data_IF_300010674343
#
_entry.id   IF_300010674343
#
_cell.length_a   1.000
_cell.length_b   1.000
_cell.length_c   1.000
_cell.angle_alpha   90.00
_cell.angle_beta   90.00
_cell.angle_gamma   90.00
#
_symmetry.space_group_name_H-M   'P 1'
#
loop_
_entity.id
_entity.type
_entity.pdbx_description
1 polymer ?
#
# COMPACT_ATOMS: atom_id res chain seq x y z
N UNK A 1 20.54 -18.99 1.59
CA UNK A 1 20.31 -18.50 3.15
C UNK A 1 20.21 -19.57 3.99
N UNK A 2 20.41 -19.58 5.38
CA UNK A 2 19.61 -20.58 6.53
C UNK A 2 18.83 -19.61 7.27
N UNK A 3 18.17 -20.44 7.99
CA UNK A 3 16.95 -20.49 8.77
C UNK A 3 17.52 -21.25 10.14
N UNK A 4 17.50 -20.71 11.25
CA UNK A 4 18.13 -21.17 12.77
C UNK A 4 16.81 -20.96 13.45
N UNK A 5 16.34 -22.61 13.78
CA UNK A 5 15.37 -22.31 15.26
C UNK A 5 16.20 -22.68 16.51
N UNK A 6 16.00 -21.12 17.28
CA UNK A 6 16.76 -21.85 18.60
C UNK A 6 15.51 -21.43 19.58
N UNK A 7 16.00 -22.08 20.89
CA UNK A 7 14.65 -21.43 21.99
C UNK A 7 15.89 -20.31 22.85
N UNK A 8 15.14 -19.36 22.59
CA UNK A 8 15.48 -17.92 23.56
C UNK A 8 15.10 -18.15 25.21
N UNK A 9 16.23 -17.67 26.01
CA UNK A 9 15.73 -17.55 27.43
C UNK A 9 14.51 -16.59 27.51
N UNK A 10 13.77 -16.69 28.31
CA UNK A 10 12.70 -15.76 28.33
C UNK A 10 13.38 -14.75 29.23
N UNK A 11 13.34 -13.26 29.65
CA UNK A 11 13.33 -12.57 30.26
C UNK A 11 12.60 -11.95 31.44
N UNK A 12 12.96 -12.43 32.76
CA UNK A 12 12.05 -11.16 33.87
C UNK A 12 11.55 -9.91 33.26
N UNK A 13 10.58 -9.53 33.39
CA UNK A 13 10.19 -7.98 33.90
C UNK A 13 10.77 -7.29 34.27
N UNK A 14 12.11 -7.77 35.84
CA UNK A 14 12.64 -7.38 36.12
C UNK A 14 14.01 -7.05 35.50
N UNK A 15 14.35 -7.57 34.52
CA UNK A 15 15.85 -8.20 33.85
C UNK A 15 15.86 -6.77 33.08
N UNK A 16 17.07 -6.13 32.69
CA UNK A 16 17.79 -5.51 31.74
C UNK A 16 18.13 -6.72 30.66
N UNK A 17 16.99 -5.52 29.51
CA UNK A 17 17.98 -6.54 28.18
C UNK A 17 19.29 -5.88 27.91
N UNK A 18 19.59 -7.25 27.43
CA UNK A 18 21.36 -7.30 27.34
C UNK A 18 21.34 -6.64 26.33
N UNK A 19 22.37 -5.96 26.25
CA UNK A 19 23.04 -5.38 24.48
C UNK A 19 23.43 -5.88 23.71
N UNK A 20 22.44 -5.78 22.96
CA UNK A 20 23.26 -6.51 21.85
C UNK A 20 24.74 -6.89 21.16
N UNK A 21 25.53 -7.67 21.18
CA UNK A 21 26.52 -7.87 20.67
C UNK A 21 27.14 -8.87 19.73
N UNK A 22 27.85 -8.64 18.70
CA UNK A 22 28.39 -9.45 18.22
C UNK A 22 29.87 -10.13 18.17
N UNK A 23 30.13 -10.40 19.69
CA UNK A 23 31.73 -10.75 19.65
C UNK A 23 31.48 -12.87 19.54
N UNK A 24 32.38 -13.33 19.62
CA UNK A 24 32.53 -14.76 18.96
C UNK A 24 32.09 -15.58 19.98
N UNK A 25 31.70 -15.09 21.15
CA UNK A 25 31.55 -15.50 22.33
C UNK A 25 30.04 -15.72 22.35
N UNK A 26 29.11 -14.31 21.98
CA UNK A 26 27.60 -14.72 21.74
C UNK A 26 27.77 -15.19 20.89
N UNK A 27 27.94 -15.03 19.29
CA UNK A 27 28.06 -15.99 18.19
C UNK A 27 27.86 -17.26 18.74
N UNK A 28 28.52 -17.93 19.26
CA UNK A 28 28.64 -19.47 19.50
C UNK A 28 27.72 -19.85 20.41
N UNK A 29 27.48 -18.89 21.44
CA UNK A 29 25.92 -18.73 22.23
C UNK A 29 24.70 -19.23 21.51
N UNK A 30 24.96 -18.64 20.71
CA UNK A 30 23.42 -18.38 19.76
C UNK A 30 23.69 -19.74 19.15
N UNK A 31 24.35 -19.75 18.29
CA UNK A 31 24.72 -21.46 17.42
C UNK A 31 24.07 -22.37 18.29
N UNK A 32 25.11 -23.02 19.96
CA UNK A 32 24.98 -23.75 20.68
C UNK A 32 23.31 -23.72 20.69
N UNK A 33 22.13 -22.69 20.79
CA UNK A 33 21.28 -22.70 21.42
C UNK A 33 20.00 -23.01 20.03
N UNK A 34 20.27 -22.72 18.87
CA UNK A 34 20.15 -22.94 17.57
C UNK A 34 19.58 -25.08 17.51
N UNK A 35 17.77 -25.44 17.65
CA UNK A 35 17.54 -26.61 17.76
C UNK A 35 17.23 -27.08 16.35
N UNK A 36 17.57 -26.36 15.52
CA UNK A 36 17.45 -26.71 13.94
C UNK A 36 17.88 -25.61 13.27
N UNK A 37 18.31 -25.84 12.28
CA UNK A 37 18.74 -25.12 11.08
C UNK A 37 18.47 -26.40 9.40
N UNK A 38 17.78 -24.96 8.66
CA UNK A 38 17.54 -25.20 7.64
C UNK A 38 17.85 -24.30 6.56
N UNK A 39 18.19 -25.02 5.52
CA UNK A 39 19.05 -24.29 4.17
C UNK A 39 16.90 -23.86 3.36
N UNK A 40 17.07 -22.41 2.75
CA UNK A 40 16.06 -21.93 2.05
C UNK A 40 16.10 -21.52 1.14
N UNK A 41 15.97 -21.68 0.12
CA UNK A 41 16.29 -21.38 -1.55
C UNK A 41 16.05 -20.23 -1.64
N UNK A 42 15.20 -19.27 -0.82
CA UNK A 42 14.63 -17.96 -1.32
C UNK A 42 13.55 -16.92 -0.27
N UNK A 43 13.95 -16.13 -0.32
CA UNK A 43 12.78 -15.10 0.88
C UNK A 43 12.55 -13.75 0.57
N UNK A 44 11.64 -13.74 0.68
CA UNK A 44 10.51 -12.47 0.38
C UNK A 44 10.13 -11.67 1.36
N UNK A 45 9.88 -10.08 1.28
CA UNK A 45 9.15 -9.04 1.81
C UNK A 45 7.75 -9.70 1.73
N UNK A 46 6.92 -9.23 2.99
CA UNK A 46 5.80 -9.68 2.98
C UNK A 46 4.84 -8.17 3.41
N UNK A 47 4.04 -8.06 3.19
CA UNK A 47 2.90 -7.45 3.52
C UNK A 47 1.38 -8.17 3.92
N UNK A 48 0.56 -7.94 5.10
CA UNK A 48 -0.60 -8.36 5.28
C UNK A 48 -1.84 -8.48 3.57
N UNK A 49 -2.43 -9.35 3.85
CA UNK A 49 -3.13 -9.97 2.93
C UNK A 49 -4.53 -9.18 2.98
N UNK A 50 -4.89 -8.31 1.56
CA UNK A 50 -6.47 -8.39 1.69
C UNK A 50 -6.86 -8.74 0.77
N UNK A 51 -7.94 -9.65 0.76
CA UNK A 51 -7.98 -9.72 -0.93
C UNK A 51 -9.42 -8.75 -1.03
N UNK A 52 -9.57 -8.31 -2.19
CA UNK A 52 -10.90 -7.67 -2.77
C UNK A 52 -11.72 -8.31 -2.49
N UNK A 53 -12.91 -7.33 -2.06
CA UNK A 53 -14.46 -8.28 -1.85
C UNK A 53 -15.60 -7.61 -2.40
N UNK A 54 -16.42 -7.99 -3.04
CA UNK A 54 -17.93 -7.20 -3.49
C UNK A 54 -18.47 -6.37 -2.06
N UNK A 55 -18.59 -5.53 -1.94
CA UNK A 55 -19.96 -4.82 -1.09
C UNK A 55 -18.63 -4.32 0.51
N UNK A 56 -17.44 -4.52 -0.12
CA UNK A 56 -16.75 -3.32 1.07
C UNK A 56 -16.24 -2.76 0.75
N UNK A 57 -15.56 -1.58 2.18
CA UNK A 57 -15.70 -0.38 2.63
C UNK A 57 -13.67 -0.05 1.71
N UNK A 58 -13.71 -0.05 1.13
CA UNK A 58 -12.03 0.33 1.48
C UNK A 58 -11.65 1.98 1.00
N UNK A 59 -10.57 2.17 2.38
CA UNK A 59 -10.37 3.68 2.56
C UNK A 59 -9.11 4.25 1.38
N UNK A 60 -8.73 5.19 1.25
CA UNK A 60 -8.15 5.82 0.41
C UNK A 60 -6.63 5.86 0.94
N UNK A 61 -5.38 5.71 0.42
CA UNK A 61 -4.18 6.04 0.61
C UNK A 61 -4.33 7.40 0.89
N UNK A 62 -3.53 7.34 2.45
CA UNK A 62 -3.06 8.88 2.86
C UNK A 62 -1.19 8.52 3.33
N UNK A 63 -0.67 9.80 3.15
CA UNK A 63 1.22 9.96 3.06
C UNK A 63 1.29 10.32 4.44
N UNK A 64 0.35 10.51 5.32
CA UNK A 64 0.08 11.38 6.33
C UNK A 64 0.29 9.73 7.59
N UNK A 65 0.59 8.78 7.45
CA UNK A 65 0.02 7.81 8.52
C UNK A 65 1.70 7.08 8.59
N UNK A 66 1.78 7.71 10.07
CA UNK A 66 2.92 7.09 10.64
C UNK A 66 3.16 5.72 10.99
N UNK A 67 2.18 4.95 10.46
CA UNK A 67 2.33 3.53 11.02
C UNK A 67 2.10 3.03 10.04
N UNK A 68 2.07 1.28 10.17
CA UNK A 68 1.61 0.78 8.95
C UNK A 68 0.24 0.33 9.22
N UNK A 69 -0.33 1.11 8.43
CA UNK A 69 -1.96 1.53 8.79
C UNK A 69 -2.99 -0.13 9.23
N UNK A 70 -3.81 0.21 10.22
CA UNK A 70 -5.23 -0.92 10.18
C UNK A 70 -6.02 -1.13 9.11
N UNK A 71 -6.11 0.07 8.41
CA UNK A 71 -7.03 0.16 7.44
C UNK A 71 -6.85 0.05 5.96
N UNK A 72 -7.28 -1.22 5.25
CA UNK A 72 -7.39 -1.76 3.80
C UNK A 72 -7.39 -0.05 2.52
N UNK A 73 -6.48 -0.07 2.41
CA UNK A 73 -6.29 0.92 1.40
C UNK A 73 -5.08 0.18 0.30
N UNK A 74 -5.10 -1.03 0.32
CA UNK A 74 -4.71 -1.94 -1.19
C UNK A 74 -5.21 -2.93 -0.77
N UNK A 75 -5.48 -3.87 -2.37
CA UNK A 75 -6.24 -4.69 -2.20
C UNK A 75 -5.45 -5.94 -3.14
N UNK A 76 -5.17 -7.52 -3.17
CA UNK A 76 -5.45 -8.25 -3.80
C UNK A 76 -6.63 -8.60 -4.76
N UNK A 77 -6.24 -8.80 -5.73
CA UNK A 77 -7.56 -9.63 -6.44
C UNK A 77 -7.41 -11.26 -6.80
N UNK A 78 -8.11 -11.86 -7.15
CA UNK A 78 -8.13 -13.24 -7.64
C UNK A 78 -7.30 -13.49 -8.83
N UNK A 79 -6.94 -12.55 -9.22
CA UNK A 79 -6.18 -12.55 -10.53
C UNK A 79 -4.50 -12.45 -10.11
N UNK A 80 -4.24 -12.32 -9.09
CA UNK A 80 -2.90 -11.98 -8.28
C UNK A 80 -2.51 -10.69 -8.61
N UNK A 81 -3.13 -9.68 -8.64
CA UNK A 81 -2.66 -8.14 -9.27
C UNK A 81 -3.54 -7.21 -8.04
N UNK A 82 -2.18 -6.71 -7.61
CA UNK A 82 -2.30 -5.67 -6.21
C UNK A 82 -2.34 -4.70 -6.62
N UNK A 83 -3.70 -3.77 -6.34
CA UNK A 83 -4.08 -2.41 -6.59
C UNK A 83 -4.01 -1.65 -5.29
N UNK A 84 -3.48 -0.38 -5.40
CA UNK A 84 -3.92 0.85 -4.15
C UNK A 84 -5.37 1.30 -4.70
N UNK A 85 -5.81 1.84 -3.68
CA UNK A 85 -7.05 2.58 -3.34
C UNK A 85 -6.57 4.12 -3.02
N UNK A 86 -6.70 4.70 -4.17
CA UNK A 86 -6.57 6.26 -4.03
C UNK A 86 -7.43 6.77 -3.90
N UNK A 87 -9.09 6.85 -4.07
CA UNK A 87 -9.97 7.56 -3.57
C UNK A 87 -10.99 6.81 -3.31
N UNK A 88 -11.72 6.73 -1.93
CA UNK A 88 -12.63 6.30 -1.75
C UNK A 88 -14.00 6.62 -2.32
N UNK A 89 -14.94 5.72 -2.40
CA UNK A 89 -16.26 6.01 -3.23
C UNK A 89 -17.06 6.61 -2.01
N UNK A 90 -17.79 8.11 -2.34
CA UNK A 90 -18.05 8.66 -1.00
C UNK A 90 -19.81 9.33 -1.88
N UNK A 91 -20.84 9.03 -1.42
CA UNK A 91 -22.39 9.31 -1.62
C UNK A 91 -22.34 10.74 -1.68
N UNK A 92 -23.53 11.23 -2.23
CA UNK A 92 -23.75 12.95 -2.26
C UNK A 92 -23.37 13.70 -0.80
N UNK A 93 -23.71 12.67 0.21
CA UNK A 93 -23.71 12.90 1.99
C UNK A 93 -22.54 12.68 2.49
N UNK A 94 -21.28 12.35 1.75
CA UNK A 94 -20.15 12.02 1.98
C UNK A 94 -19.90 10.62 2.64
N UNK A 95 -20.80 10.26 3.22
CA UNK A 95 -20.56 8.30 3.80
C UNK A 95 -19.84 7.97 2.59
N UNK A 96 -18.87 6.91 2.98
CA UNK A 96 -18.54 5.85 2.34
C UNK A 96 -19.27 4.83 1.74
N UNK A 97 -19.56 4.81 0.46
CA UNK A 97 -19.77 3.55 -0.94
C UNK A 97 -19.26 2.24 -0.49
N UNK A 98 -19.77 1.41 -0.77
CA UNK A 98 -18.83 -0.09 -0.55
C UNK A 98 -18.28 -0.31 -2.22
N UNK A 99 -17.41 -0.89 -2.64
CA UNK A 99 -16.90 -1.30 -3.66
C UNK A 99 -17.42 -2.79 -4.72
N UNK A 100 -18.07 -2.67 -5.53
CA UNK A 100 -18.91 -3.48 -5.91
C UNK A 100 -18.23 -3.92 -7.69
N UNK A 101 -17.48 -3.11 -8.22
CA UNK A 101 -16.26 -3.10 -9.41
C UNK A 101 -15.19 -3.82 -8.85
N UNK A 102 -14.82 -4.89 -8.86
CA UNK A 102 -13.53 -5.41 -9.25
C UNK A 102 -12.13 -4.78 -9.75
N UNK A 103 -11.32 -4.19 -9.36
CA UNK A 103 -10.35 -3.16 -10.19
C UNK A 103 -9.79 -4.11 -11.12
N UNK A 104 -9.56 -3.35 -12.37
CA UNK A 104 -8.88 -3.99 -13.33
C UNK A 104 -8.74 -2.81 -14.17
N UNK A 105 -7.32 -2.57 -14.37
CA UNK A 105 -6.55 -1.82 -14.89
C UNK A 105 -6.36 -1.68 -16.37
N UNK A 106 -6.80 -0.83 -17.28
CA UNK A 106 -6.82 -0.82 -18.27
C UNK A 106 -5.57 -0.35 -18.63
N UNK A 107 -5.16 0.50 -18.30
CA UNK A 107 -3.47 0.90 -18.33
C UNK A 107 -3.08 0.77 -16.89
N UNK A 108 -2.10 0.38 -16.62
CA UNK A 108 -1.60 -0.31 -15.74
C UNK A 108 -0.80 0.75 -14.70
N UNK A 109 -0.16 1.42 -15.87
CA UNK A 109 0.93 2.86 -15.72
C UNK A 109 -0.05 4.17 -15.03
N UNK A 110 -1.49 4.03 -15.06
CA UNK A 110 -2.06 5.07 -15.06
C UNK A 110 -3.11 4.51 -13.58
N UNK A 111 -3.21 5.39 -13.26
CA UNK A 111 -4.73 5.55 -12.43
C UNK A 111 -6.18 5.33 -13.27
N UNK A 112 -6.89 4.62 -12.54
CA UNK A 112 -8.58 5.14 -13.15
C UNK A 112 -9.30 4.97 -12.21
N UNK A 113 -10.49 5.36 -12.94
CA UNK A 113 -11.92 5.11 -11.61
C UNK A 113 -12.69 4.21 -12.29
N UNK A 114 -13.48 3.46 -11.35
CA UNK A 114 -14.20 2.66 -11.85
C UNK A 114 -15.56 2.29 -11.36
N UNK A 115 -16.88 2.16 -11.68
CA UNK A 115 -18.19 2.86 -11.75
C UNK A 115 -18.98 3.12 -10.94
N UNK A 116 -18.24 2.02 -9.78
CA UNK A 116 -19.23 2.64 -8.48
C UNK A 116 -18.00 3.58 -7.27
N UNK A 117 -17.41 3.91 -8.53
CA UNK A 117 -16.77 6.09 -7.93
C UNK A 117 -15.18 5.91 -7.17
N UNK A 118 -14.92 4.44 -7.15
CA UNK A 118 -13.45 4.27 -6.64
C UNK A 118 -12.36 4.54 -7.24
N UNK A 119 -11.47 5.16 -7.53
CA UNK A 119 -9.86 5.54 -8.11
C UNK A 119 -9.07 4.57 -7.29
N UNK A 120 -8.59 3.84 -8.39
CA UNK A 120 -7.46 2.91 -7.93
C UNK A 120 -5.79 2.83 -8.84
N UNK A 121 -5.12 2.59 -8.82
CA UNK A 121 -3.95 2.61 -9.46
C UNK A 121 -3.26 0.85 -9.12
N UNK A 122 -2.96 0.05 -10.32
CA UNK A 122 -2.25 -0.98 -10.56
C UNK A 122 -0.68 -0.86 -9.63
N UNK A 123 -0.32 -2.01 -8.77
CA UNK A 123 1.19 -1.74 -8.41
C UNK A 123 1.99 -2.97 -9.08
N UNK A 124 1.37 -4.25 -9.05
CA UNK A 124 2.18 -5.19 -9.55
C UNK A 124 1.42 -6.18 -9.68
N UNK A 125 1.59 -7.44 -9.97
CA UNK A 125 0.89 -8.83 -10.05
C UNK A 125 2.26 -9.65 -9.97
N UNK A 126 1.81 -10.68 -9.09
CA UNK A 126 2.30 -12.05 -8.83
C UNK A 126 2.52 -13.22 -10.03
N UNK A 127 3.98 -13.09 -10.19
CA UNK A 127 4.08 -14.49 -11.05
C UNK A 127 3.58 -15.45 -10.17
N UNK A 128 3.60 -16.47 -10.78
CA UNK A 128 2.81 -17.78 -10.61
C UNK A 128 3.85 -19.35 -9.33
N UNK A 129 5.24 -18.46 -10.13
CA UNK A 129 6.67 -18.75 -9.03
C UNK A 129 6.22 -18.71 -7.98
N UNK A 130 5.70 -16.89 -7.81
CA UNK A 130 6.62 -16.18 -6.60
C UNK A 130 5.00 -17.01 -5.72
N UNK A 131 3.88 -16.33 -6.08
CA UNK A 131 2.69 -16.98 -5.74
C UNK A 131 2.37 -18.40 -4.73
N UNK A 132 3.63 -18.93 -5.99
CA UNK A 132 3.63 -20.58 -5.08
C UNK A 132 4.48 -20.56 -3.98
N UNK A 133 5.90 -19.75 -4.27
CA UNK A 133 6.66 -20.18 -2.86
C UNK A 133 6.32 -18.82 -1.58
N UNK A 134 5.36 -17.87 -1.34
CA UNK A 134 5.26 -16.85 -0.62
C UNK A 134 4.16 -16.27 -0.49
N UNK A 135 3.08 -16.70 -1.25
CA UNK A 135 1.70 -16.44 -0.89
C UNK A 135 0.95 -17.34 -0.25
N UNK A 136 0.82 -16.69 1.02
CA UNK A 136 -0.04 -17.05 2.14
C UNK A 136 -1.32 -16.59 2.81
N UNK A 137 -2.04 -17.45 3.45
CA UNK A 137 -3.55 -16.95 3.90
C UNK A 137 -3.57 -15.46 4.77
N UNK A 138 -2.10 -15.01 4.72
CA UNK A 138 -2.24 -14.01 5.60
C UNK A 138 -1.24 -12.88 4.97
N UNK A 139 -0.56 -13.29 4.32
CA UNK A 139 0.34 -12.42 3.80
C UNK A 139 0.99 -12.52 2.04
N UNK A 140 1.21 -11.53 1.42
CA UNK A 140 1.00 -11.01 0.27
C UNK A 140 2.39 -11.04 0.31
N UNK A 141 3.77 -11.59 -1.18
CA UNK A 141 5.41 -11.35 -1.42
C UNK A 141 5.05 -10.23 -1.86
N UNK A 142 5.96 -9.12 -1.94
CA UNK A 142 6.59 -7.59 -1.93
C UNK A 142 8.00 -8.45 -2.21
N UNK A 143 8.52 -7.79 -4.19
CA UNK A 143 9.37 -7.20 -4.36
C UNK A 143 9.79 -5.71 -4.65
N UNK A 144 11.03 -5.40 -4.23
CA UNK A 144 11.50 -3.72 -4.64
C UNK A 144 12.22 -4.32 -6.22
N UNK A 145 11.50 -3.43 -6.64
CA UNK A 145 11.90 -3.38 -8.20
C UNK A 145 11.94 -1.82 -8.46
N UNK A 146 13.28 -1.03 -8.74
CA UNK A 146 13.21 0.14 -8.52
C UNK A 146 13.42 0.78 -10.12
N UNK A 147 13.36 0.00 -11.11
CA UNK A 147 12.78 0.51 -12.66
C UNK A 147 12.65 -1.13 -13.26
N UNK A 148 12.14 -0.54 -14.39
CA UNK A 148 11.75 -1.62 -15.54
C UNK A 148 13.12 -2.02 -16.17
N UNK A 149 14.22 -1.39 -16.13
CA UNK A 149 15.69 -1.85 -16.65
C UNK A 149 16.72 -2.74 -16.04
N UNK A 150 15.85 -3.23 -14.21
CA UNK A 150 16.64 -3.66 -13.45
C UNK A 150 16.86 -4.94 -13.81
N UNK A 151 18.47 -5.45 -13.91
CA UNK A 151 18.41 -7.22 -14.05
C UNK A 151 17.79 -7.90 -13.64
N UNK A 152 17.79 -9.26 -13.82
CA UNK A 152 16.87 -10.35 -13.70
C UNK A 152 15.37 -10.15 -13.17
N UNK A 153 14.75 -9.19 -13.39
CA UNK A 153 13.36 -9.35 -13.11
C UNK A 153 12.84 -10.06 -14.11
N UNK A 154 11.43 -10.91 -13.86
CA UNK A 154 10.47 -11.70 -14.72
C UNK A 154 9.49 -10.78 -15.13
N UNK A 155 8.44 -10.89 -16.12
CA UNK A 155 7.75 -9.86 -16.78
C UNK A 155 7.08 -9.69 -15.78
N UNK A 156 6.78 -9.92 -14.25
CA UNK A 156 5.86 -9.39 -13.32
C UNK A 156 6.37 -8.23 -12.45
N UNK A 157 8.08 -8.15 -12.55
CA UNK A 157 8.87 -7.16 -12.02
C UNK A 157 9.37 -6.06 -13.35
N UNK A 158 9.22 -6.73 -14.77
CA UNK A 158 9.37 -5.52 -15.64
C UNK A 158 8.10 -4.90 -15.53
N UNK A 159 6.79 -5.24 -15.17
CA UNK A 159 5.59 -3.99 -15.72
C UNK A 159 5.47 -3.87 -13.99
N UNK A 160 5.88 -3.96 -13.18
CA UNK A 160 6.01 -3.60 -11.82
C UNK A 160 7.08 -1.85 -11.92
N UNK A 161 8.19 -2.25 -12.57
CA UNK A 161 9.14 -1.38 -12.84
C UNK A 161 8.48 -0.19 -13.77
N UNK A 162 7.85 -0.39 -15.19
CA UNK A 162 7.03 0.07 -15.48
C UNK A 162 6.29 1.05 -14.94
N UNK A 163 5.42 0.81 -13.87
CA UNK A 163 4.57 1.41 -12.67
C UNK A 163 5.51 2.69 -11.70
N UNK A 164 6.87 2.32 -11.50
CA UNK A 164 7.78 3.02 -11.03
C UNK A 164 8.03 4.33 -11.77
N UNK A 165 8.61 3.70 -13.04
CA UNK A 165 9.21 4.51 -13.72
C UNK A 165 8.09 5.40 -14.53
N UNK A 166 6.70 5.34 -14.57
CA UNK A 166 5.43 5.77 -14.56
C UNK A 166 5.11 6.81 -13.77
N UNK A 167 5.34 7.13 -12.94
CA UNK A 167 5.09 7.58 -11.26
C UNK A 167 5.27 9.55 -11.77
N UNK A 168 4.85 10.52 -11.79
CA UNK A 168 4.49 12.12 -12.17
C UNK A 168 4.84 12.52 -10.86
N UNK A 169 6.01 13.19 -10.21
CA UNK A 169 6.22 13.70 -9.20
C UNK A 169 5.37 15.26 -8.92
N UNK A 170 4.58 15.05 -7.84
CA UNK A 170 4.15 16.21 -7.64
C UNK A 170 2.53 16.54 -8.11
N UNK A 171 2.14 15.35 -9.01
CA UNK A 171 0.92 15.14 -9.20
C UNK A 171 -0.21 14.86 -7.69
N UNK A 172 -1.44 15.64 -7.33
CA UNK A 172 -2.23 15.45 -6.80
C UNK A 172 -2.93 14.21 -6.95
N UNK A 173 -3.11 13.18 -6.32
CA UNK A 173 -3.86 12.11 -6.52
C UNK A 173 -5.14 12.31 -6.16
N UNK A 174 -5.36 12.75 -4.44
CA UNK A 174 -6.25 12.81 -3.82
C UNK A 174 -6.30 13.58 -3.22
N UNK A 175 -7.69 14.53 -2.94
CA UNK A 175 -7.63 15.46 -1.88
C UNK A 175 -8.46 14.98 -0.49
N UNK A 176 -8.07 14.84 0.42
CA UNK A 176 -8.79 14.49 1.93
C UNK A 176 -9.17 15.45 2.65
N UNK A 177 -10.55 15.57 2.58
CA UNK A 177 -11.59 16.50 3.57
C UNK A 177 -11.67 16.23 5.08
N UNK A 178 -10.48 17.20 5.64
CA UNK A 178 -10.06 16.44 7.28
C UNK A 178 -11.26 17.25 8.00
N UNK A 179 -11.76 18.10 7.62
CA UNK A 179 -12.75 19.16 8.24
C UNK A 179 -13.55 19.58 7.34
N UNK A 180 -14.44 19.23 6.88
CA UNK A 180 -15.44 20.37 5.96
C UNK A 180 -16.25 21.57 6.29
N UNK A 181 -15.93 22.37 7.51
CA UNK A 181 -16.70 23.54 7.81
C UNK A 181 -18.21 23.29 8.20
N UNK A 182 -18.57 24.83 8.07
CA UNK A 182 -19.97 24.91 8.38
C UNK A 182 -20.54 26.04 7.86
N UNK A 183 -21.39 25.91 7.20
CA UNK A 183 -22.80 27.31 7.32
C UNK A 183 -22.67 27.63 5.31
N UNK A 184 -21.87 26.52 4.97
CA UNK A 184 -21.28 26.32 3.45
C UNK A 184 -23.81 26.39 2.78
N UNK A 185 -23.31 27.26 1.78
CA UNK A 185 -24.54 27.22 0.97
C UNK A 185 -25.08 27.05 -0.65
N UNK A 186 -23.68 26.70 -0.86
CA UNK A 186 -23.24 26.27 -2.37
C UNK A 186 -21.94 25.76 -2.36
N UNK A 187 -21.58 25.17 -3.18
CA UNK A 187 -20.33 24.73 -3.41
C UNK A 187 -19.20 25.77 -3.69
N UNK A 188 -18.16 25.89 -2.60
CA UNK A 188 -16.94 26.66 -2.65
C UNK A 188 -16.33 26.33 -4.25
N UNK A 189 -15.86 27.23 -4.40
CA UNK A 189 -14.56 27.76 -5.31
C UNK A 189 -13.38 27.07 -4.75
N UNK A 190 -12.68 26.26 -5.31
CA UNK A 190 -11.27 25.30 -4.97
C UNK A 190 -10.21 25.76 -6.04
N UNK A 191 -9.28 26.67 -5.17
CA UNK A 191 -7.94 26.73 -5.79
C UNK A 191 -6.72 26.60 -5.22
N UNK A 192 -5.90 25.59 -6.13
CA UNK A 192 -4.98 24.74 -6.13
C UNK A 192 -4.21 25.55 -6.77
N UNK A 193 -2.92 26.17 -5.50
CA UNK A 193 -1.85 26.56 -6.16
C UNK A 193 -0.20 26.41 -5.59
N UNK A 194 0.07 26.08 -6.74
CA UNK A 194 1.43 25.89 -6.90
C UNK A 194 2.43 26.90 -6.44
N UNK A 195 4.01 26.32 -6.28
CA UNK A 195 4.74 26.80 -6.52
C UNK A 195 5.37 27.52 -7.76
N UNK A 196 5.09 28.82 -8.17
CA UNK A 196 5.45 29.41 -9.98
C UNK A 196 6.76 28.47 -10.44
N UNK A 197 6.17 27.78 -11.56
CA UNK A 197 6.79 27.19 -12.30
C UNK A 197 6.48 25.65 -12.28
N UNK A 198 6.17 25.30 -10.98
CA UNK A 198 5.45 23.57 -10.80
C UNK A 198 4.59 23.19 -11.19
N UNK A 199 4.99 21.95 -11.74
CA UNK A 199 3.52 20.88 -12.27
C UNK A 199 2.75 21.07 -11.40
N UNK A 200 1.37 21.41 -11.86
CA UNK A 200 0.00 21.49 -10.78
C UNK A 200 -0.53 22.80 -10.82
N UNK A 201 0.06 24.16 -11.04
CA UNK A 201 -0.41 25.70 -11.76
C UNK A 201 -1.66 25.12 -12.45
N UNK A 202 -2.34 24.06 -12.96
CA UNK A 202 -3.57 24.17 -14.18
C UNK A 202 -4.50 22.88 -13.17
N UNK A 203 -4.01 22.37 -11.99
CA UNK A 203 -5.22 21.42 -11.50
C UNK A 203 -6.18 22.32 -10.75
N UNK A 204 -7.21 21.16 -11.36
CA UNK A 204 -8.47 21.95 -10.84
C UNK A 204 -9.21 20.62 -10.28
N UNK A 205 -10.23 21.48 -9.02
CA UNK A 205 -11.08 20.03 -8.46
C UNK A 205 -12.25 21.27 -8.08
N UNK A 206 -13.15 20.02 -7.64
CA UNK A 206 -14.72 20.81 -7.57
C UNK A 206 -15.22 20.07 -6.02
N UNK A 207 -14.94 21.38 -5.13
CA UNK A 207 -16.04 20.93 -4.01
C UNK A 207 -17.41 20.54 -3.59
N UNK A 208 -18.07 19.53 -3.19
CA UNK A 208 -19.38 19.18 -2.95
C UNK A 208 -19.60 18.96 -1.54
N UNK A 209 -20.85 19.99 -1.35
CA UNK A 209 -21.18 20.65 0.11
C UNK A 209 -22.39 19.67 0.54
N UNK A 210 -22.56 19.02 1.39
CA UNK A 210 -23.82 18.27 1.96
C UNK A 210 -24.42 18.85 3.80
N UNK A 211 -25.43 19.42 3.71
CA UNK A 211 -25.68 19.48 5.48
C UNK A 211 -24.92 21.14 6.17
N UNK A 212 -24.30 22.12 4.74
CA UNK A 212 -23.68 22.91 5.35
C UNK A 212 -21.82 22.67 5.49
N UNK A 213 -21.76 21.66 5.44
CA UNK A 213 -20.31 21.41 5.15
C UNK A 213 -19.75 20.49 3.67
N UNK A 214 -18.33 20.94 3.73
CA UNK A 214 -17.82 20.09 2.27
C UNK A 214 -17.32 19.14 2.68
N UNK A 215 -18.39 17.95 2.00
CA UNK A 215 -17.83 16.69 2.34
C UNK A 215 -17.04 15.64 1.54
N UNK A 216 -16.22 16.66 0.38
CA UNK A 216 -16.06 16.18 -0.59
C UNK A 216 -15.36 17.21 -1.85
N UNK A 217 -14.16 16.60 -2.41
CA UNK A 217 -13.25 17.73 -3.30
C UNK A 217 -12.72 16.64 -4.19
#
# INVERSE_FOLDING_TARGET
>A
YYVGIGKNDQWNSTETVPTPTDTPKTIRATQSALQSVKAVSGASFVIPRYNWSSGSIYNGYDDDISAIPSNTYYVLTEDNEVYICLQQSKSATGSPNPSTVKPSAPIKTKAFKTSDGYTWKFLYSLSASRASAFLSANFVPVEKVDSAGQAGLDLSGIEQGQVADSADEGRILNIVVTNGGTGFTSNPTVTITGNSGAIGDSAQATATVSGGSVVKV
#
